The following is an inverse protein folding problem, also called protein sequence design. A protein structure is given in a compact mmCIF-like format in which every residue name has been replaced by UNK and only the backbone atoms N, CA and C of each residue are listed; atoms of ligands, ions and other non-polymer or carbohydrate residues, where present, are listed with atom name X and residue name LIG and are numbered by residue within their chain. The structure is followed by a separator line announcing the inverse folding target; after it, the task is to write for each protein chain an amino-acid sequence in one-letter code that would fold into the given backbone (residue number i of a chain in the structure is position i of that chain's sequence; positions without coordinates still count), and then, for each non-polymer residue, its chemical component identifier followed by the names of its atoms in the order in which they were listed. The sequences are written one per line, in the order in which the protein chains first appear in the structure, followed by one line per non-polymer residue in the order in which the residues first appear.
data_IF_716135044355
#
_entry.id   IF_716135044355
#
_cell.length_a   1.000
_cell.length_b   1.000
_cell.length_c   1.000
_cell.angle_alpha   90.00
_cell.angle_beta   90.00
_cell.angle_gamma   90.00
#
_symmetry.space_group_name_H-M   'P 1'
#
loop_
_entity.id
_entity.type
_entity.pdbx_description
1 polymer ?
#
# COMPACT_ATOMS: atom_id res chain seq x y z
N UNK A 1 -12.82 -5.25 0.18
CA UNK A 1 -13.82 -4.10 0.57
C UNK A 1 -15.62 -5.02 0.35
N UNK A 2 -16.76 -4.28 0.81
CA UNK A 2 -17.75 -4.72 0.36
C UNK A 2 -18.16 -5.71 -0.73
N UNK A 3 -17.39 -5.07 -1.87
CA UNK A 3 -17.71 -5.47 -3.34
C UNK A 3 -16.72 -6.95 -3.62
N UNK A 4 -16.10 -7.42 -2.43
CA UNK A 4 -15.25 -8.50 -2.64
C UNK A 4 -13.42 -7.96 -3.43
N UNK A 5 -13.82 -7.07 -3.71
CA UNK A 5 -12.01 -6.52 -4.32
C UNK A 5 -11.14 -6.43 -2.64
N UNK A 6 -10.00 -6.53 -3.42
CA UNK A 6 -8.85 -6.32 -2.75
C UNK A 6 -8.23 -4.67 -2.77
N UNK A 7 -7.08 -4.43 -2.43
CA UNK A 7 -6.45 -3.21 -2.90
C UNK A 7 -5.89 -2.64 -3.99
N UNK A 8 -5.12 -3.87 -4.23
CA UNK A 8 -4.70 -3.95 -5.67
C UNK A 8 -5.47 -3.79 -6.80
N UNK A 9 -7.19 -4.68 -6.44
CA UNK A 9 -7.94 -4.63 -7.64
C UNK A 9 -8.46 -3.05 -7.90
N UNK A 10 -8.83 -2.26 -6.81
CA UNK A 10 -8.98 -1.51 -6.10
C UNK A 10 -8.29 -0.18 -7.16
N UNK A 11 -6.97 -0.49 -7.24
CA UNK A 11 -6.38 0.24 -8.10
C UNK A 11 -6.41 0.13 -9.49
N UNK A 12 -6.56 -1.24 -9.92
CA UNK A 12 -6.09 -1.24 -10.99
C UNK A 12 -7.38 -0.94 -12.15
N UNK A 13 -8.50 -1.47 -11.47
CA UNK A 13 -10.22 -0.51 -11.89
C UNK A 13 -9.75 0.81 -12.86
N UNK A 14 -8.75 1.51 -11.70
CA UNK A 14 -8.79 3.00 -12.48
C UNK A 14 -8.26 2.57 -14.18
N UNK A 15 -7.24 2.34 -14.55
CA UNK A 15 -7.27 1.53 -15.49
C UNK A 15 -7.85 1.57 -16.86
N UNK A 16 -8.38 2.73 -17.47
CA UNK A 16 -8.92 2.78 -18.67
C UNK A 16 -8.41 2.03 -20.07
N UNK A 17 -8.15 1.06 -20.50
CA UNK A 17 -7.19 0.64 -21.59
C UNK A 17 -7.46 1.46 -22.87
N UNK A 18 -8.65 2.13 -23.24
CA UNK A 18 -9.04 2.61 -24.40
C UNK A 18 -7.88 4.26 -24.10
N UNK A 19 -7.81 4.52 -23.28
CA UNK A 19 -6.87 5.80 -22.88
C UNK A 19 -5.99 6.02 -21.67
N UNK A 20 -5.57 4.98 -21.34
CA UNK A 20 -4.11 4.40 -20.76
C UNK A 20 -3.75 3.77 -20.95
N UNK A 21 -2.16 3.88 -21.54
CA UNK A 21 -1.19 3.24 -21.83
C UNK A 21 0.09 2.86 -21.45
N UNK A 22 0.64 3.79 -20.31
CA UNK A 22 1.73 4.50 -19.43
C UNK A 22 0.82 4.62 -18.04
N UNK A 23 1.98 3.17 -17.66
CA UNK A 23 1.99 3.07 -16.14
C UNK A 23 2.64 3.56 -15.32
N UNK A 24 2.86 4.21 -14.18
CA UNK A 24 4.03 3.64 -12.91
C UNK A 24 3.57 3.20 -11.80
N UNK A 25 4.11 2.38 -11.54
CA UNK A 25 3.95 2.35 -9.61
C UNK A 25 4.84 2.56 -8.37
N UNK A 26 4.47 3.81 -7.98
CA UNK A 26 5.58 4.10 -7.10
C UNK A 26 6.07 3.47 -6.02
N UNK A 27 6.84 2.47 -5.20
CA UNK A 27 7.31 1.73 -4.20
C UNK A 27 6.11 0.60 -4.50
N UNK A 28 7.03 0.00 -5.81
CA UNK A 28 6.21 -1.34 -6.49
C UNK A 28 6.49 -2.56 -5.91
N UNK A 29 7.42 -2.55 -4.86
CA UNK A 29 7.55 -3.64 -4.19
C UNK A 29 8.13 -5.22 -5.07
N UNK A 30 7.69 -6.04 -4.81
CA UNK A 30 7.35 -7.30 -5.70
C UNK A 30 6.78 -7.11 -6.79
N UNK A 31 6.42 -6.28 -7.48
CA UNK A 31 5.55 -6.00 -8.55
C UNK A 31 4.09 -6.35 -8.75
N UNK A 32 3.53 -7.01 -7.20
CA UNK A 32 2.33 -7.51 -7.24
C UNK A 32 1.32 -6.39 -8.18
N UNK A 33 0.75 -5.23 -7.87
CA UNK A 33 0.19 -4.33 -8.77
C UNK A 33 0.76 -4.39 -10.20
N UNK A 34 1.50 -4.45 -10.70
CA UNK A 34 2.16 -4.14 -12.17
C UNK A 34 2.09 -5.88 -12.95
N UNK A 35 1.97 -6.88 -12.14
CA UNK A 35 1.56 -8.02 -12.66
C UNK A 35 0.11 -8.57 -12.85
N UNK A 36 -0.75 -7.57 -11.76
CA UNK A 36 -2.36 -7.70 -11.74
C UNK A 36 -2.86 -7.09 -12.57
N UNK A 37 -2.23 -5.64 -12.96
CA UNK A 37 -2.31 -4.71 -14.67
C UNK A 37 -1.95 -5.64 -15.76
N UNK A 38 -0.62 -6.23 -15.67
CA UNK A 38 -0.48 -7.03 -16.72
C UNK A 38 -1.35 -8.19 -17.30
N UNK A 39 -1.73 -8.78 -16.05
CA UNK A 39 -2.31 -10.07 -16.57
C UNK A 39 -3.81 -9.36 -16.81
N UNK A 40 -4.64 -8.52 -16.56
CA UNK A 40 -5.57 -7.63 -17.11
C UNK A 40 -6.02 -7.33 -18.63
N UNK A 41 -4.60 -6.76 -18.74
CA UNK A 41 -4.70 -5.74 -19.84
C UNK A 41 -3.81 -6.16 -21.14
N UNK A 42 -2.88 -7.02 -21.05
CA UNK A 42 -1.56 -7.54 -21.31
C UNK A 42 -1.07 -6.05 -22.09
N UNK A 43 0.04 -6.46 -23.40
CA UNK A 43 1.13 -5.86 -23.74
C UNK A 43 0.55 -4.69 -24.04
N UNK A 44 -0.84 -4.05 -24.51
CA UNK A 44 -1.47 -2.66 -24.32
C UNK A 44 -1.05 -1.49 -23.43
N UNK A 45 -0.53 -1.84 -22.02
CA UNK A 45 0.17 -1.08 -21.04
C UNK A 45 1.64 -1.37 -21.18
N UNK A 46 2.40 -0.18 -20.94
CA UNK A 46 3.35 -0.05 -20.96
C UNK A 46 3.85 0.25 -19.15
N UNK A 47 4.43 -0.98 -18.65
CA UNK A 47 4.20 -0.90 -17.13
C UNK A 47 5.55 -0.14 -16.79
N UNK A 48 5.58 0.69 -15.76
CA UNK A 48 7.39 0.96 -14.89
C UNK A 48 6.50 0.71 -13.51
N UNK A 49 7.83 0.13 -13.01
CA UNK A 49 8.08 -0.15 -11.73
C UNK A 49 9.23 1.09 -11.22
N UNK A 50 9.29 1.35 -9.95
CA UNK A 50 10.16 2.02 -8.89
C UNK A 50 10.18 1.51 -7.29
N UNK A 51 11.07 0.96 -7.19
CA UNK A 51 11.14 0.86 -5.63
C UNK A 51 12.71 1.01 -5.22
N UNK A 52 12.72 1.56 -3.80
CA UNK A 52 13.95 1.69 -3.23
C UNK A 52 14.97 0.50 -3.25
N UNK A 53 13.99 -0.52 -2.53
CA UNK A 53 14.74 -2.04 -2.36
C UNK A 53 15.07 -2.76 -3.22
N UNK A 54 16.14 -2.72 -3.78
CA UNK A 54 17.03 -3.81 -5.00
C UNK A 54 16.31 -5.54 -4.82
N UNK A 55 16.21 -6.04 -3.59
CA UNK A 55 15.67 -7.60 -3.33
C UNK A 55 13.75 -7.60 -3.84
N UNK A 56 13.19 -6.51 -3.68
CA UNK A 56 12.08 -6.38 -3.97
C UNK A 56 12.17 -6.54 -5.49
N UNK A 57 13.00 -5.01 -5.94
CA UNK A 57 12.54 -5.70 -7.25
C UNK A 57 13.51 -6.44 -7.97
N UNK A 58 14.35 -7.37 -7.74
CA UNK A 58 14.41 -8.70 -7.73
C UNK A 58 13.47 -9.49 -7.87
N UNK A 59 12.84 -9.55 -7.32
CA UNK A 59 11.44 -10.30 -6.95
C UNK A 59 9.93 -10.02 -7.99
N UNK A 60 10.27 -8.89 -8.53
CA UNK A 60 9.66 -7.88 -9.32
C UNK A 60 10.03 -8.45 -10.70
N UNK A 61 10.86 -8.79 -11.27
CA UNK A 61 11.80 -8.43 -12.13
C UNK A 61 11.23 -10.29 -12.48
N UNK A 62 11.71 -11.34 -11.20
CA UNK A 62 11.39 -12.66 -11.98
C UNK A 62 9.88 -12.92 -11.93
N UNK A 63 9.14 -11.71 -10.98
CA UNK A 63 7.61 -12.19 -11.17
C UNK A 63 6.72 -11.60 -12.65
N UNK A 64 7.93 -10.68 -13.32
CA UNK A 64 7.27 -10.00 -14.66
C UNK A 64 8.13 -9.98 -15.44
N UNK A 65 9.11 -11.46 -15.62
CA UNK A 65 10.27 -11.74 -16.71
C UNK A 65 9.58 -12.13 -17.93
N UNK A 66 8.52 -12.33 -17.92
CA UNK A 66 8.10 -12.45 -19.58
C UNK A 66 7.29 -11.48 -20.42
N UNK A 67 7.41 -10.09 -19.34
CA UNK A 67 7.18 -8.72 -19.84
C UNK A 67 7.71 -7.97 -20.55
N UNK A 68 7.69 -6.77 -21.17
CA UNK A 68 8.67 -5.96 -20.92
C UNK A 68 8.45 -4.29 -19.85
N UNK A 69 7.92 -4.81 -18.75
CA UNK A 69 7.69 -4.37 -17.39
C UNK A 69 9.37 -3.63 -17.32
N UNK A 70 9.54 -2.54 -17.14
CA UNK A 70 10.73 -1.14 -16.59
C UNK A 70 10.72 -1.19 -15.51
N UNK A 71 11.96 -1.58 -14.10
CA UNK A 71 12.20 -1.61 -13.34
C UNK A 71 13.18 -0.77 -12.88
N UNK A 72 13.23 0.61 -12.07
CA UNK A 72 13.81 1.56 -11.53
C UNK A 72 14.54 1.30 -10.56
N UNK A 73 15.52 1.19 -9.66
CA UNK A 73 15.87 1.29 -8.33
C UNK A 73 16.25 2.29 -8.01
N UNK A 74 15.58 3.33 -7.22
CA UNK A 74 15.63 4.95 -6.74
C UNK A 74 14.19 5.18 -5.24
N UNK A 75 14.46 6.33 -5.15
CA UNK A 75 13.53 7.19 -4.11
C UNK A 75 12.51 7.63 -5.09
N UNK A 76 11.65 7.83 -4.54
CA UNK A 76 10.01 8.77 -5.52
C UNK A 76 10.01 9.99 -5.61
N UNK A 77 10.87 10.44 -4.93
CA UNK A 77 11.14 11.89 -4.90
C UNK A 77 12.24 12.30 -5.89
N UNK A 78 13.00 11.81 -6.37
CA UNK A 78 14.24 11.69 -7.56
C UNK A 78 13.96 11.45 -8.88
N UNK A 79 13.01 10.99 -9.62
CA UNK A 79 12.79 10.08 -10.73
C UNK A 79 13.22 11.04 -12.27
N UNK A 80 14.30 11.62 -12.16
CA UNK A 80 14.66 12.13 -13.36
C UNK A 80 15.19 11.59 -14.64
N UNK A 81 14.86 9.95 -14.19
CA UNK A 81 14.62 9.22 -15.32
C UNK A 81 13.91 9.02 -15.93
N UNK A 82 12.82 10.21 -15.99
CA UNK A 82 11.45 9.73 -16.90
C UNK A 82 11.20 10.99 -17.33
N UNK A 83 10.98 11.17 -17.98
CA UNK A 83 10.40 12.74 -18.94
C UNK A 83 9.41 13.28 -18.41
N UNK A 84 8.82 14.37 -18.28
CA UNK A 84 8.18 15.35 -17.81
C UNK A 84 6.55 14.66 -18.68
N UNK A 85 5.48 14.71 -18.27
CA UNK A 85 4.09 14.11 -18.83
C UNK A 85 4.41 12.83 -19.47
N UNK A 86 5.12 12.13 -19.00
CA UNK A 86 4.80 10.38 -19.85
C UNK A 86 4.15 9.26 -18.95
N UNK A 87 3.68 9.56 -18.01
CA UNK A 87 2.49 8.69 -17.89
C UNK A 87 0.81 9.01 -17.70
N UNK A 88 0.18 8.09 -17.88
CA UNK A 88 -1.25 7.97 -18.16
C UNK A 88 -1.94 8.18 -16.23
N UNK A 89 -1.11 6.68 -16.24
CA UNK A 89 -1.34 6.68 -14.60
C UNK A 89 -0.45 6.62 -13.65
N UNK A 90 -0.33 6.88 -12.56
CA UNK A 90 0.57 6.56 -11.58
C UNK A 90 0.05 5.87 -10.64
N UNK A 91 0.47 4.66 -9.63
CA UNK A 91 0.14 4.36 -8.43
C UNK A 91 1.25 4.35 -7.51
N UNK A 92 0.19 4.60 -6.29
CA UNK A 92 1.47 4.33 -5.13
C UNK A 92 0.63 3.56 -3.69
N UNK A 93 0.69 1.70 -3.73
CA UNK A 93 0.39 0.84 -2.78
C UNK A 93 0.79 1.04 -1.79
N UNK A 94 0.72 1.26 -0.68
CA UNK A 94 0.95 1.11 1.06
C UNK A 94 2.04 2.05 0.95
N UNK A 95 2.63 2.63 -0.25
CA UNK A 95 4.01 3.18 -0.02
C UNK A 95 4.14 4.63 0.90
N UNK A 96 3.10 5.67 0.44
CA UNK A 96 2.87 7.08 0.28
C UNK A 96 3.79 7.29 1.71
N UNK A 97 2.75 6.67 2.86
CA UNK A 97 3.14 6.86 4.63
C UNK A 97 4.58 6.76 4.91
N UNK A 98 5.12 5.63 3.70
CA UNK A 98 6.75 5.88 4.22
C UNK A 98 7.79 6.11 3.49
N UNK A 99 7.08 7.87 3.07
CA UNK A 99 7.84 8.26 1.63
C UNK A 99 8.13 9.75 2.24
N UNK A 100 9.22 10.44 2.99
CA UNK A 100 9.55 11.54 3.82
C UNK A 100 10.72 12.19 2.49
N UNK A 101 10.48 13.49 2.55
CA UNK A 101 9.56 14.54 2.23
C UNK A 101 8.73 13.65 0.90
N UNK A 102 7.49 13.93 1.76
CA UNK A 102 6.13 13.36 1.04
C UNK A 102 5.68 14.25 0.38
N UNK A 103 6.01 15.82 0.72
CA UNK A 103 6.00 16.88 -0.76
C UNK A 103 6.69 17.09 -1.98
N UNK A 104 7.79 16.78 -1.92
CA UNK A 104 8.50 16.02 -2.92
C UNK A 104 8.20 14.69 -3.85
N UNK A 105 7.51 13.84 -3.25
CA UNK A 105 7.03 12.73 -3.96
C UNK A 105 5.32 13.16 -4.69
N UNK A 106 4.83 14.21 -4.19
CA UNK A 106 3.61 14.70 -4.61
C UNK A 106 4.20 15.71 -6.12
N UNK A 107 4.56 16.26 -5.70
CA UNK A 107 5.52 17.33 -6.62
C UNK A 107 6.29 16.66 -8.06
N UNK A 108 7.17 15.26 -7.33
CA UNK A 108 7.29 14.55 -8.77
C UNK A 108 6.40 13.79 -9.21
N UNK A 109 5.33 13.65 -8.92
CA UNK A 109 4.16 12.61 -9.37
C UNK A 109 3.29 13.55 -10.20
N UNK A 110 3.28 14.95 -9.40
CA UNK A 110 2.49 16.03 -10.75
C UNK A 110 3.01 16.19 -12.11
N UNK A 111 4.82 16.33 -11.53
CA UNK A 111 5.30 16.21 -13.25
C UNK A 111 5.10 15.21 -13.84
N UNK A 112 5.45 14.03 -13.41
CA UNK A 112 5.38 12.94 -14.34
C UNK A 112 3.96 12.38 -14.84
N UNK A 113 3.00 13.16 -14.48
CA UNK A 113 1.34 13.08 -15.33
C UNK A 113 1.12 13.51 -16.01
N UNK A 114 0.68 12.64 -17.32
CA UNK A 114 0.33 13.69 -17.91
C UNK A 114 -0.91 14.71 -18.24
N UNK A 115 -1.66 15.62 -19.07
CA UNK A 115 -2.16 16.66 -19.01
C UNK A 115 -3.97 16.06 -18.00
N UNK A 116 -4.33 14.76 -18.42
CA UNK A 116 -5.31 13.87 -18.01
C UNK A 116 -5.05 12.85 -17.10
N UNK A 117 -3.54 12.70 -16.59
CA UNK A 117 -2.97 11.34 -16.10
C UNK A 117 -3.63 11.70 -14.44
N UNK A 118 -3.83 10.19 -13.65
CA UNK A 118 -4.27 9.86 -12.69
C UNK A 118 -3.27 9.73 -11.56
N UNK A 119 -3.14 10.13 -10.56
CA UNK A 119 -2.82 9.45 -9.21
C UNK A 119 -3.60 8.69 -8.45
N UNK A 120 -3.41 7.26 -8.38
CA UNK A 120 -3.84 6.87 -7.14
C UNK A 120 -3.21 6.04 -6.41
N UNK A 121 -3.63 6.50 -4.98
CA UNK A 121 -3.19 6.28 -4.15
C UNK A 121 -3.90 4.76 -2.70
N UNK A 122 -3.50 3.50 -2.55
CA UNK A 122 -4.28 3.17 -1.35
C UNK A 122 -3.18 4.14 0.07
N UNK A 123 -3.62 4.36 1.06
CA UNK A 123 -2.80 4.57 1.79
C UNK A 123 -3.74 4.31 3.52
N UNK A 124 -3.19 4.36 4.24
CA UNK A 124 -3.62 4.06 6.05
C UNK A 124 -4.66 4.93 6.06
N UNK A 125 -5.81 4.08 6.83
CA UNK A 125 -7.18 5.20 7.03
C UNK A 125 -7.19 4.80 8.47
N UNK A 126 -7.91 5.60 8.80
CA UNK A 126 -8.04 5.63 10.64
C UNK A 126 -8.56 4.47 11.25
N UNK A 127 -7.48 3.90 12.21
CA UNK A 127 -7.23 2.91 12.77
C UNK A 127 -8.62 2.29 13.17
N UNK A 128 -9.61 3.82 14.27
CA UNK A 128 -10.73 3.62 15.23
C UNK A 128 -11.91 2.89 14.12
N UNK A 129 -11.92 3.23 12.69
CA UNK A 129 -13.37 2.73 12.09
C UNK A 129 -13.12 1.13 11.35
N UNK A 130 -12.22 0.83 11.74
CA UNK A 130 -11.64 -0.95 11.31
C UNK A 130 -11.94 -1.73 12.57
N UNK A 131 -13.52 -2.47 12.73
CA UNK A 131 -13.29 -3.09 14.19
C UNK A 131 -12.30 -4.55 14.23
N UNK A 132 -11.85 -4.21 15.31
CA UNK A 132 -10.57 -5.09 15.44
C UNK A 132 -9.30 -5.08 15.24
N UNK A 133 -9.34 -3.78 14.65
CA UNK A 133 -7.66 -3.49 14.06
C UNK A 133 -6.92 -3.17 15.11
N UNK A 134 -7.20 -2.00 16.04
CA UNK A 134 -6.64 -1.99 17.37
C UNK A 134 -6.06 -2.77 18.13
N UNK A 135 -6.98 -4.26 18.69
CA UNK A 135 -6.70 -5.52 19.27
C UNK A 135 -5.77 -5.79 18.22
N UNK A 136 -5.45 -6.18 17.69
CA UNK A 136 -4.44 -6.86 16.61
C UNK A 136 -3.34 -5.97 16.98
N UNK A 137 -3.13 -4.42 16.41
CA UNK A 137 -2.13 -3.97 16.85
C UNK A 137 -1.51 -4.28 17.99
N UNK A 138 -2.32 -3.80 19.18
CA UNK A 138 -2.17 -3.90 20.11
C UNK A 138 -0.88 -5.08 21.21
N UNK A 139 -1.89 -6.28 20.20
CA UNK A 139 -1.28 -7.59 20.59
C UNK A 139 0.35 -7.71 20.12
N UNK A 140 0.78 -6.90 18.78
CA UNK A 140 1.37 -7.31 17.92
C UNK A 140 2.44 -6.06 18.83
N UNK A 141 2.48 -5.16 19.10
CA UNK A 141 3.02 -4.19 19.73
C UNK A 141 3.58 -4.16 21.10
N UNK A 142 2.80 -5.01 21.93
CA UNK A 142 2.90 -5.38 22.71
C UNK A 142 4.27 -6.42 22.88
N UNK A 143 4.29 -7.12 22.35
CA UNK A 143 5.35 -8.32 21.93
C UNK A 143 6.47 -7.39 21.59
N UNK A 144 6.93 -7.09 20.51
CA UNK A 144 7.42 -6.02 20.08
C UNK A 144 7.92 -5.14 21.17
N UNK A 145 7.06 -4.60 22.03
CA UNK A 145 7.77 -3.21 23.09
C UNK A 145 7.97 -4.43 24.51
N UNK A 146 7.98 -4.96 24.36
CA UNK A 146 8.90 -5.81 25.76
C UNK A 146 10.33 -5.89 25.61
N UNK A 147 10.56 -5.79 24.37
CA UNK A 147 11.96 -5.66 23.92
C UNK A 147 12.28 -4.32 23.23
N UNK A 148 11.69 -3.78 22.82
CA UNK A 148 12.09 -2.24 22.28
C UNK A 148 10.79 -1.46 22.95
N UNK A 149 11.07 -0.76 24.17
CA UNK A 149 9.83 -0.34 24.84
C UNK A 149 9.63 1.35 24.09
N UNK A 150 10.13 1.36 23.58
CA UNK A 150 9.75 2.91 22.47
C UNK A 150 9.76 2.40 21.08
N UNK A 151 9.55 1.25 20.40
CA UNK A 151 8.80 0.94 19.55
C UNK A 151 7.29 1.63 19.49
N UNK A 152 7.47 2.30 17.76
CA UNK A 152 6.06 2.91 17.40
C UNK A 152 5.76 4.29 18.47
N UNK A 153 7.06 5.11 19.46
CA UNK A 153 7.05 6.54 19.84
C UNK A 153 6.68 7.29 18.42
N UNK A 154 7.94 6.70 17.13
CA UNK A 154 7.48 7.55 16.17
C UNK A 154 7.22 7.07 15.30
N UNK A 155 6.62 8.32 14.87
CA UNK A 155 5.85 8.04 13.30
C UNK A 155 6.50 7.92 12.33
N UNK A 156 6.42 7.20 11.72
CA UNK A 156 7.90 7.32 9.97
C UNK A 156 6.67 8.42 9.11
N UNK A 157 7.70 9.24 8.42
CA UNK A 157 6.99 9.97 7.01
C UNK A 157 6.13 11.46 7.70
N UNK A 158 5.17 11.68 7.19
CA UNK A 158 4.83 12.78 6.97
C UNK A 158 2.81 12.29 8.07
N UNK A 159 2.91 12.51 9.15
CA UNK A 159 1.48 12.11 9.51
C UNK A 159 -0.19 12.85 9.09
N UNK A 160 0.29 13.61 8.33
CA UNK A 160 -1.00 14.23 7.26
C UNK A 160 -1.21 13.44 6.47
N UNK A 161 -0.40 12.27 6.17
CA UNK A 161 -1.01 11.54 4.92
C UNK A 161 -1.95 9.85 5.41
N UNK A 162 -1.61 10.10 7.41
CA UNK A 162 -2.52 9.29 7.39
C UNK A 162 -4.41 9.54 8.06
N UNK A 163 -4.32 10.65 7.71
CA UNK A 163 -5.73 11.21 7.87
C UNK A 163 -6.73 11.59 6.42
N UNK A 164 -7.61 11.70 6.69
CA UNK A 164 -8.24 11.91 4.90
C UNK A 164 -8.23 13.56 4.55
N UNK A 165 -8.22 14.54 6.21
CA UNK A 165 -8.62 15.65 6.18
C UNK A 165 -6.80 16.73 5.91
N UNK A 166 -5.51 15.44 6.70
CA UNK A 166 -4.31 15.99 6.08
C UNK A 166 -3.89 15.73 4.62
N UNK A 167 -4.34 14.41 4.21
CA UNK A 167 -4.24 14.05 2.92
C UNK A 167 -4.73 15.33 2.25
N UNK A 168 -6.28 14.94 2.28
CA UNK A 168 -6.91 16.69 1.41
C UNK A 168 -6.06 17.60 0.90
N UNK A 169 -5.44 18.01 2.21
CA UNK A 169 -4.87 19.50 2.75
C UNK A 169 -3.45 19.44 1.50
N UNK A 170 -2.82 18.28 1.89
CA UNK A 170 -1.36 17.62 1.47
C UNK A 170 -1.32 17.82 0.14
N UNK A 171 -2.39 17.37 -0.06
CA UNK A 171 -2.58 16.74 -2.16
C UNK A 171 -3.06 18.06 -2.86
N UNK A 172 -4.34 18.97 -2.18
CA UNK A 172 -4.37 20.04 -2.34
C UNK A 172 -3.23 21.66 -2.73
N UNK A 173 -2.55 21.16 -2.03
CA UNK A 173 -1.50 22.46 -1.76
C UNK A 173 -0.56 22.25 -3.48
N UNK A 174 -0.60 20.59 -4.10
CA UNK A 174 0.43 20.10 -5.08
C UNK A 174 -0.32 20.43 -6.31
N UNK A 175 -2.02 19.55 -5.82
CA UNK A 175 -2.77 19.23 -7.50
C UNK A 175 -3.82 20.66 -7.30
N UNK A 176 -3.53 21.99 -7.24
CA UNK A 176 -4.46 23.11 -7.06
C UNK A 176 -5.79 22.76 -7.80
N UNK A 177 -5.41 22.49 -9.52
CA UNK A 177 -6.51 22.26 -10.62
C UNK A 177 -6.74 21.16 -11.33
N UNK A 178 -6.76 19.69 -9.82
CA UNK A 178 -7.14 18.57 -9.71
C UNK A 178 -8.36 18.44 -9.23
N UNK A 179 -9.30 17.51 -9.39
CA UNK A 179 -10.42 17.17 -8.91
C UNK A 179 -9.61 15.98 -7.84
N UNK A 180 -9.69 16.09 -6.49
CA UNK A 180 -9.20 15.00 -5.42
C UNK A 180 -10.44 14.21 -4.92
N UNK A 181 -10.23 13.01 -4.83
CA UNK A 181 -11.05 12.06 -4.11
C UNK A 181 -10.66 11.41 -3.18
N UNK A 182 -11.08 11.17 -2.18
CA UNK A 182 -10.50 10.56 -0.81
C UNK A 182 -11.94 9.93 -0.30
N UNK A 183 -11.43 8.42 -0.59
CA UNK A 183 -12.71 7.59 0.08
C UNK A 183 -11.91 6.48 1.21
N UNK A 184 -12.44 7.02 2.38
CA UNK A 184 -12.36 5.97 3.35
C UNK A 184 -12.57 4.22 2.74
N UNK A 185 -12.47 3.21 2.91
CA UNK A 185 -12.51 2.01 3.03
C UNK A 185 -12.00 0.78 3.99
N UNK A 186 -13.05 0.41 4.13
CA UNK A 186 -12.54 -1.13 5.23
C UNK A 186 -12.49 -2.30 4.31
N UNK A 187 -11.07 -2.91 4.14
CA UNK A 187 -10.91 -4.25 3.64
C UNK A 187 -10.89 -5.31 4.67
N UNK A 188 -11.90 -6.21 4.26
CA UNK A 188 -11.70 -7.27 4.93
C UNK A 188 -11.18 -8.70 4.75
N UNK A 189 -10.82 -9.43 5.80
CA UNK A 189 -10.09 -10.74 5.66
C UNK A 189 -10.62 -11.38 5.90
N UNK A 190 -11.47 -12.47 5.62
CA UNK A 190 -12.19 -13.91 6.28
C UNK A 190 -11.48 -14.91 5.90
N UNK A 191 -11.22 -15.50 6.85
CA UNK A 191 -10.17 -16.52 7.05
C UNK A 191 -9.98 -17.82 8.17
N UNK A 192 -9.59 -19.04 8.42
CA UNK A 192 -9.69 -19.74 9.87
C UNK A 192 -8.31 -18.60 10.45
N UNK A 193 -8.50 -18.79 11.90
CA UNK A 193 -8.13 -18.08 12.96
C UNK A 193 -6.59 -18.18 12.51
N UNK A 194 -5.83 -19.38 12.28
CA UNK A 194 -4.48 -19.49 12.54
C UNK A 194 -3.90 -18.67 10.83
N UNK A 195 -4.84 -18.62 9.69
CA UNK A 195 -4.29 -18.21 8.58
C UNK A 195 -4.64 -16.52 8.69
N UNK A 196 -5.44 -15.97 9.64
CA UNK A 196 -5.42 -14.41 9.88
C UNK A 196 -3.96 -14.29 10.68
N UNK A 197 -3.62 -14.63 11.67
CA UNK A 197 -3.17 -14.27 12.51
C UNK A 197 -1.32 -14.09 11.43
N UNK A 198 -0.81 -15.00 10.84
CA UNK A 198 -0.03 -14.80 9.67
C UNK A 198 -0.26 -13.76 9.15
N UNK A 199 -1.12 -13.64 8.45
CA UNK A 199 -1.37 -12.47 7.59
C UNK A 199 -1.56 -11.43 8.33
N UNK A 200 -2.12 -10.88 9.57
CA UNK A 200 -2.11 -9.99 10.32
C UNK A 200 -0.70 -9.56 10.51
N UNK A 201 0.29 -10.47 10.92
CA UNK A 201 1.39 -10.61 11.31
C UNK A 201 2.37 -9.71 10.25
N UNK A 202 1.97 -10.45 9.01
CA UNK A 202 3.19 -10.41 7.61
C UNK A 202 2.85 -8.70 7.11
N UNK A 203 1.51 -8.34 8.17
CA UNK A 203 0.93 -6.55 7.62
C UNK A 203 1.86 -5.55 8.95
N UNK A 204 2.03 -5.83 9.91
CA UNK A 204 3.10 -5.12 10.99
C UNK A 204 4.55 -5.33 10.79
N UNK A 205 4.69 -4.11 10.33
CA UNK A 205 6.61 -4.16 10.05
C UNK A 205 6.88 -4.14 11.30
N UNK A 206 6.48 -3.90 12.57
CA UNK A 206 5.99 -4.19 13.49
C UNK A 206 7.11 -5.98 14.25
N UNK A 207 6.33 -7.06 13.48
CA UNK A 207 6.41 -8.29 13.74
C UNK A 207 7.61 -8.66 13.31
N UNK A 208 8.50 -7.87 11.95
CA UNK A 208 9.99 -8.44 11.50
C UNK A 208 11.09 -8.45 12.52
N UNK A 209 11.00 -7.53 13.94
CA UNK A 209 11.87 -7.16 14.12
C UNK A 209 11.92 -8.17 15.95
N UNK A 210 11.45 -9.04 15.58
CA UNK A 210 11.02 -10.02 16.30
C UNK A 210 11.94 -11.33 16.14
N UNK A 211 12.60 -11.71 16.86
CA UNK A 211 13.14 -13.40 17.07
C UNK A 211 12.18 -14.66 16.83
N UNK A 212 12.40 -15.62 15.82
CA UNK A 212 11.64 -16.53 15.49
C UNK A 212 10.83 -17.09 16.96
N UNK A 213 11.53 -17.32 18.05
CA UNK A 213 10.47 -17.45 19.22
C UNK A 213 9.74 -16.54 19.32
N UNK A 214 10.05 -15.77 19.69
CA UNK A 214 8.92 -14.68 19.97
C UNK A 214 7.84 -14.03 18.70
N UNK A 215 8.29 -14.19 17.81
CA UNK A 215 7.05 -14.20 16.55
C UNK A 215 5.96 -15.15 16.63
N UNK A 216 6.87 -16.62 16.71
CA UNK A 216 6.32 -17.93 17.61
C UNK A 216 4.99 -17.28 18.44
N UNK A 217 5.57 -16.90 19.44
CA UNK A 217 4.75 -16.56 20.85
C UNK A 217 3.43 -15.56 20.53
N UNK A 218 3.96 -14.91 19.84
CA UNK A 218 2.85 -12.96 18.92
C UNK A 218 1.96 -14.30 18.49
N UNK A 219 2.00 -14.94 17.43
CA UNK A 219 1.47 -15.33 16.46
C UNK A 219 0.46 -16.31 17.13
N UNK A 220 0.31 -17.15 18.24
CA UNK A 220 -0.30 -17.90 19.29
C UNK A 220 -1.23 -16.89 19.75
N UNK A 221 -0.50 -15.97 20.19
CA UNK A 221 -1.60 -15.05 20.79
C UNK A 221 -2.73 -14.36 20.02
N UNK A 222 -2.22 -14.11 18.59
CA UNK A 222 -2.99 -13.35 17.86
C UNK A 222 -4.20 -14.54 17.18
N UNK A 223 -3.46 -15.90 16.92
CA UNK A 223 -4.58 -17.01 16.84
C UNK A 223 -5.54 -16.99 18.00
N UNK A 224 -5.00 -17.02 18.98
CA UNK A 224 -6.04 -16.89 20.27
C UNK A 224 -7.47 -15.71 20.54
N UNK A 225 -6.99 -14.69 19.85
CA UNK A 225 -7.27 -13.90 19.82
C UNK A 225 -8.40 -13.67 18.59
N UNK A 226 -8.38 -14.41 17.39
CA UNK A 226 -9.40 -14.45 16.22
C UNK A 226 -10.24 -15.99 16.66
N UNK A 227 -9.67 -16.67 17.35
CA UNK A 227 -10.33 -18.30 17.94
C UNK A 227 -11.65 -17.33 19.37
N UNK A 228 -11.67 -16.42 19.65
CA UNK A 228 -12.55 -15.75 20.55
C UNK A 228 -13.71 -15.10 19.28
N UNK A 229 -13.12 -14.77 18.53
CA UNK A 229 -14.05 -13.85 17.07
C UNK A 229 -14.14 -14.82 16.23
N UNK A 230 -14.01 -16.15 16.32
CA UNK A 230 -14.94 -17.03 14.86
C UNK A 230 -16.13 -17.32 14.86
N UNK A 231 -16.73 -17.48 13.91
CA UNK A 231 -18.06 -17.83 13.76
C UNK A 231 -17.75 -18.86 12.35
N UNK A 232 -18.56 -20.51 12.64
CA UNK A 232 -18.24 -21.50 11.60
C UNK A 232 -16.52 -21.73 11.39
N UNK A 233 -15.69 -21.61 12.48
CA UNK A 233 -14.42 -21.70 11.83
C UNK A 233 -13.89 -20.35 11.66
N UNK A 234 -14.09 -19.98 11.07
CA UNK A 234 -13.80 -18.51 10.28
C UNK A 234 -13.83 -17.16 11.28
N UNK A 235 -12.55 -16.52 11.39
CA UNK A 235 -12.88 -15.09 11.95
C UNK A 235 -12.36 -13.95 10.75
N UNK A 236 -12.69 -12.77 10.87
CA UNK A 236 -12.81 -11.70 10.24
C UNK A 236 -11.39 -10.56 10.43
N UNK A 237 -10.38 -10.09 9.92
CA UNK A 237 -9.75 -9.08 10.22
C UNK A 237 -9.86 -8.18 8.99
N UNK A 238 -10.16 -6.78 9.79
CA UNK A 238 -10.37 -6.09 8.72
C UNK A 238 -9.08 -4.62 8.90
N UNK A 239 -8.93 -4.06 7.64
CA UNK A 239 -8.18 -3.08 7.38
C UNK A 239 -8.65 -1.61 7.38
N UNK A 240 -8.39 -0.63 7.58
CA UNK A 240 -8.96 0.74 7.76
C UNK A 240 -7.85 1.38 6.10
N UNK A 241 -8.37 1.91 5.20
CA UNK A 241 -7.41 2.47 3.94
C UNK A 241 -8.79 3.87 3.96
N UNK A 242 -7.63 4.86 3.33
CA UNK A 242 -8.09 5.58 2.65
C UNK A 242 -7.35 5.22 0.97
N UNK A 243 -8.70 5.63 0.08
CA UNK A 243 -8.07 5.80 -1.59
C UNK A 243 -8.48 6.63 -1.90
N UNK A 244 -7.05 7.47 -2.30
CA UNK A 244 -6.99 8.53 -2.93
C UNK A 244 -6.65 8.40 -4.56
N UNK A 245 -7.63 9.86 -5.59
CA UNK A 245 -7.65 9.65 -6.89
C UNK A 245 -7.74 11.19 -7.19
N UNK A 246 -6.58 11.53 -7.99
CA UNK A 246 -6.38 12.61 -8.30
C UNK A 246 -6.53 12.72 -9.51
#
# INVERSE_FOLDING_TARGET
DANGKNSYELLADIVDQKNHSQVLDLGCGSGVLLDLCNRRFGAELMLSGVDMNGSELQLARERLSETDTKFHQGTAQNLDCFADSSFDVIFCHWALTLMDPVVEVLATTKRLLKEKGIFAAIIDGNPKTAPGYLEVHDIIYKHVQCKYPDYGVFELGDPRVRTAAGLQKLTAETFEDFDINITPITLSFDEAPSVLAREAAGFFYASFVLSPKEFSQMLTDLEKYFITKQQDGISCFTMPVNRLVI
#
